data_IF_141815508872
#
_entry.id   IF_141815508872
#
_cell.length_a   1.000
_cell.length_b   1.000
_cell.length_c   1.000
_cell.angle_alpha   90.00
_cell.angle_beta   90.00
_cell.angle_gamma   90.00
#
_symmetry.space_group_name_H-M   'P 1'
#
loop_
_entity.id
_entity.type
_entity.pdbx_description
1 polymer ?
#
# COMPACT_ATOMS: atom_id res chain seq x y z
N UNK A 1 40.30 45.72 26.15
CA UNK A 1 40.94 44.72 27.11
C UNK A 1 41.00 42.77 27.47
N UNK A 2 42.24 41.90 27.50
CA UNK A 2 41.91 40.92 28.19
C UNK A 2 40.93 40.85 29.02
N UNK A 3 40.37 38.97 28.86
CA UNK A 3 41.45 37.54 28.43
C UNK A 3 40.24 36.86 28.47
N UNK A 4 40.30 35.80 27.48
CA UNK A 4 41.12 34.80 27.18
C UNK A 4 41.83 34.14 28.47
N UNK A 5 40.82 33.13 28.98
CA UNK A 5 41.20 32.18 30.13
C UNK A 5 40.50 31.12 29.27
N UNK A 6 41.17 30.33 28.86
CA UNK A 6 41.56 28.69 28.11
C UNK A 6 40.94 27.73 28.88
N UNK A 7 40.05 27.14 28.98
CA UNK A 7 39.72 25.79 29.35
C UNK A 7 39.37 24.38 28.53
N UNK A 8 40.14 24.18 27.95
CA UNK A 8 39.76 23.18 26.87
C UNK A 8 39.30 22.08 27.86
N UNK A 9 37.83 21.40 27.76
CA UNK A 9 37.11 20.17 27.91
C UNK A 9 36.62 20.07 26.37
N UNK A 10 36.89 19.28 25.98
CA UNK A 10 36.30 18.68 24.84
C UNK A 10 34.39 18.16 24.85
N UNK A 11 33.54 19.07 24.36
CA UNK A 11 32.50 17.90 24.33
C UNK A 11 31.52 19.21 23.65
N UNK A 12 31.69 20.33 23.15
CA UNK A 12 30.54 20.96 22.21
C UNK A 12 30.30 19.69 21.36
N UNK A 13 29.65 19.45 20.56
CA UNK A 13 28.92 19.13 19.13
C UNK A 13 27.82 17.61 20.25
N UNK A 14 27.10 17.40 20.50
CA UNK A 14 26.09 16.78 20.76
C UNK A 14 25.07 17.37 20.50
N UNK A 15 24.43 17.87 19.22
CA UNK A 15 23.17 18.30 18.40
C UNK A 15 23.19 18.03 17.33
N UNK A 16 23.78 16.77 16.89
CA UNK A 16 23.70 16.19 15.30
C UNK A 16 23.22 14.76 14.94
N UNK A 17 22.87 13.80 16.14
CA UNK A 17 22.32 12.72 16.09
C UNK A 17 20.66 12.51 16.06
N UNK A 18 19.56 13.58 16.68
CA UNK A 18 18.44 13.66 17.37
C UNK A 18 17.34 13.38 15.85
N UNK A 19 17.90 14.24 14.77
CA UNK A 19 16.72 14.66 13.83
C UNK A 19 16.78 12.87 13.10
N UNK A 20 17.65 12.56 13.00
CA UNK A 20 17.64 10.77 11.82
C UNK A 20 16.34 9.99 12.51
N UNK A 21 16.14 10.17 13.84
CA UNK A 21 15.21 9.06 14.74
C UNK A 21 14.04 9.21 14.65
N UNK A 22 13.83 10.53 14.45
CA UNK A 22 12.22 11.19 14.68
C UNK A 22 11.30 11.24 13.24
N UNK A 23 12.21 11.31 12.19
CA UNK A 23 11.49 11.28 11.25
C UNK A 23 10.90 9.59 10.74
N UNK A 24 12.36 8.75 11.04
CA UNK A 24 11.74 7.60 10.88
C UNK A 24 10.81 6.93 11.70
N UNK A 25 11.15 7.02 13.16
CA UNK A 25 9.42 7.05 13.69
C UNK A 25 8.40 7.56 13.26
N UNK A 26 8.03 8.30 12.64
CA UNK A 26 7.30 9.56 12.52
C UNK A 26 6.40 8.25 11.05
N UNK A 27 7.17 7.85 9.89
CA UNK A 27 7.49 7.41 8.92
C UNK A 27 6.55 5.98 9.25
N UNK A 28 7.39 5.40 10.17
CA UNK A 28 6.35 4.01 10.72
C UNK A 28 5.66 4.13 11.27
N UNK A 29 5.03 4.96 12.20
CA UNK A 29 4.17 5.25 12.50
C UNK A 29 2.80 5.63 11.27
N UNK A 30 3.18 6.36 10.75
CA UNK A 30 1.97 6.57 9.67
C UNK A 30 1.93 5.67 8.69
N UNK A 31 2.79 4.37 8.59
CA UNK A 31 2.85 2.94 7.67
C UNK A 31 1.37 2.46 8.25
N UNK A 32 2.11 2.25 9.66
CA UNK A 32 1.46 1.69 10.77
C UNK A 32 0.03 1.72 10.88
N UNK A 33 -0.31 3.12 10.77
CA UNK A 33 -1.53 4.42 10.36
C UNK A 33 -2.54 3.67 9.56
N UNK A 34 -1.90 4.06 8.34
CA UNK A 34 -2.47 3.42 7.16
C UNK A 34 -2.60 2.03 7.10
N UNK A 35 -2.00 1.17 7.31
CA UNK A 35 -2.27 -0.30 7.25
C UNK A 35 -3.31 -0.73 8.05
N UNK A 36 -3.96 0.20 9.08
CA UNK A 36 -4.67 -0.20 9.94
C UNK A 36 -5.99 0.31 9.48
N UNK A 37 -6.23 1.25 8.69
CA UNK A 37 -7.00 2.10 7.68
C UNK A 37 -7.69 1.18 7.28
N UNK A 38 -6.39 0.46 6.07
CA UNK A 38 -6.80 -0.58 5.62
C UNK A 38 -7.45 -1.13 5.70
N UNK A 39 -6.88 -2.15 6.85
CA UNK A 39 -7.85 -3.34 7.54
C UNK A 39 -8.79 -3.05 8.03
N UNK A 40 -9.22 -2.04 8.50
CA UNK A 40 -10.36 -1.31 8.74
C UNK A 40 -11.44 -1.26 7.66
N UNK A 41 -11.38 -0.58 6.64
CA UNK A 41 -11.72 -0.31 5.12
C UNK A 41 -12.44 -1.73 4.84
N UNK A 42 -11.15 -2.53 4.77
CA UNK A 42 -11.37 -4.09 4.24
C UNK A 42 -12.42 -5.00 5.07
N UNK A 43 -12.29 -5.02 6.53
CA UNK A 43 -13.31 -5.39 7.11
C UNK A 43 -14.63 -5.07 6.99
N UNK A 44 -15.06 -3.53 7.14
CA UNK A 44 -16.38 -2.82 6.74
C UNK A 44 -16.50 -3.31 5.24
N UNK A 45 -16.39 -3.24 4.26
CA UNK A 45 -16.19 -3.37 3.29
C UNK A 45 -16.54 -4.86 2.78
N UNK A 46 -16.03 -5.73 3.30
CA UNK A 46 -16.26 -7.34 3.09
C UNK A 46 -17.55 -7.62 4.00
N UNK A 47 -18.15 -6.77 5.26
CA UNK A 47 -19.04 -7.07 5.73
C UNK A 47 -20.43 -6.59 5.03
N UNK A 48 -19.98 -5.51 3.96
CA UNK A 48 -21.13 -5.06 3.04
C UNK A 48 -21.35 -5.89 1.89
N UNK A 49 -20.45 -6.46 1.91
CA UNK A 49 -19.93 -7.81 0.40
C UNK A 49 -21.28 -8.93 1.13
N UNK A 50 -21.49 -9.37 2.68
CA UNK A 50 -22.28 -10.31 2.61
C UNK A 50 -23.47 -10.60 2.36
N UNK A 51 -24.29 -9.42 2.04
CA UNK A 51 -25.94 -9.43 1.33
C UNK A 51 -25.36 -9.55 0.23
N UNK A 52 -24.78 -9.97 -0.86
CA UNK A 52 -24.44 -10.19 -2.22
C UNK A 52 -24.71 -11.46 -2.21
N UNK A 53 -24.72 -12.33 -3.51
CA UNK A 53 -24.75 -13.69 -4.00
C UNK A 53 -23.99 -14.06 -5.42
N UNK A 54 -23.51 -14.70 -5.63
CA UNK A 54 -23.09 -15.55 -6.38
C UNK A 54 -22.01 -14.40 -6.69
N UNK A 55 -21.43 -14.55 -8.55
CA UNK A 55 -20.35 -13.78 -8.65
C UNK A 55 -20.21 -12.39 -8.35
N UNK A 56 -21.45 -11.90 -8.25
CA UNK A 56 -21.43 -10.64 -7.41
C UNK A 56 -21.16 -10.34 -6.02
N UNK A 57 -20.86 -11.27 -5.12
CA UNK A 57 -20.45 -11.68 -3.86
C UNK A 57 -19.05 -11.76 -4.21
N UNK A 58 -18.40 -12.64 -5.14
CA UNK A 58 -17.12 -13.13 -5.12
C UNK A 58 -16.19 -11.70 -5.70
N UNK A 59 -17.06 -11.01 -6.83
CA UNK A 59 -16.32 -9.57 -7.03
C UNK A 59 -16.47 -8.43 -6.35
N UNK A 60 -17.40 -8.35 -5.09
CA UNK A 60 -17.32 -7.78 -3.81
C UNK A 60 -16.68 -8.22 -3.30
N UNK A 61 -15.78 -8.99 -3.00
CA UNK A 61 -14.75 -9.83 -1.55
C UNK A 61 -13.70 -9.28 -2.43
N UNK A 62 -13.36 -9.68 -3.99
CA UNK A 62 -12.08 -9.22 -4.20
C UNK A 62 -11.70 -7.50 -4.57
N UNK A 63 -12.96 -7.15 -4.85
CA UNK A 63 -12.45 -5.41 -4.37
C UNK A 63 -12.49 -5.03 -3.31
N UNK A 64 -12.79 -5.36 -2.09
CA UNK A 64 -12.40 -4.96 -1.24
C UNK A 64 -11.45 -5.67 -0.85
N UNK A 65 -10.75 -6.81 -0.87
CA UNK A 65 -9.34 -7.04 -1.05
C UNK A 65 -8.19 -6.16 -1.88
N UNK A 66 -8.69 -6.18 -2.67
CA UNK A 66 -7.98 -5.07 -4.19
C UNK A 66 -7.81 -3.64 -3.24
N UNK A 67 -8.72 -3.21 -2.72
CA UNK A 67 -9.03 -1.98 -1.99
C UNK A 67 -7.87 -1.46 -0.78
N UNK A 68 -7.85 -2.82 -0.28
CA UNK A 68 -6.77 -2.66 1.00
C UNK A 68 -5.55 -3.04 0.34
N UNK A 69 -5.08 -3.92 -0.27
CA UNK A 69 -4.02 -4.31 -1.12
C UNK A 69 -3.22 -2.99 -1.74
N UNK A 70 -4.19 -2.28 -1.99
CA UNK A 70 -3.27 -1.06 -3.02
C UNK A 70 -3.25 0.43 -2.04
N UNK A 71 -4.02 0.08 -0.53
CA UNK A 71 -4.02 1.16 0.19
C UNK A 71 -2.81 0.77 1.13
N UNK A 72 -2.06 -0.52 1.02
CA UNK A 72 -1.32 -1.01 1.56
C UNK A 72 0.20 -0.67 0.56
N UNK A 73 -0.08 -0.98 -0.37
CA UNK A 73 1.15 -0.75 -1.24
C UNK A 73 1.25 1.04 -1.25
N UNK A 74 0.38 1.82 -1.33
CA UNK A 74 0.26 3.19 -1.17
C UNK A 74 0.87 3.17 -0.29
N UNK A 75 0.83 2.40 1.02
CA UNK A 75 1.61 3.07 2.62
C UNK A 75 3.48 2.53 1.98
N UNK A 76 3.19 1.34 1.74
CA UNK A 76 5.07 1.33 1.77
C UNK A 76 5.73 1.90 0.75
N UNK A 77 5.05 2.56 -0.71
CA UNK A 77 5.75 3.53 -1.56
C UNK A 77 5.48 5.15 -0.81
N UNK A 78 5.10 5.27 0.63
CA UNK A 78 5.45 6.67 1.11
C UNK A 78 6.45 6.41 1.84
N UNK A 79 7.21 5.13 2.31
CA UNK A 79 8.56 5.14 2.60
C UNK A 79 9.46 5.59 1.46
N UNK A 80 9.55 5.82 0.15
CA UNK A 80 10.36 6.89 -0.71
C UNK A 80 11.27 6.00 -0.81
N UNK A 81 11.31 4.29 -1.13
CA UNK A 81 12.22 4.14 -1.92
C UNK A 81 11.71 3.93 -3.83
N UNK A 82 12.76 4.04 -4.43
CA UNK A 82 12.07 3.66 -5.84
C UNK A 82 11.57 2.31 -6.18
N UNK A 83 12.41 1.18 -5.43
CA UNK A 83 11.71 -0.27 -5.78
C UNK A 83 10.54 -0.43 -4.38
N UNK A 84 9.85 0.36 -3.72
CA UNK A 84 8.51 0.34 -3.21
C UNK A 84 8.07 1.22 -3.88
N UNK A 85 8.48 2.04 -4.74
CA UNK A 85 6.99 2.67 -5.78
C UNK A 85 6.89 1.67 -6.73
N UNK A 86 7.73 1.06 -7.36
CA UNK A 86 7.37 0.17 -8.53
C UNK A 86 7.04 -0.80 -7.71
N UNK A 87 7.22 -1.63 -6.92
CA UNK A 87 6.46 -2.84 -6.15
C UNK A 87 5.10 -2.80 -6.15
N UNK A 88 4.77 -1.14 -5.57
CA UNK A 88 3.84 -0.48 -5.36
C UNK A 88 2.79 -0.78 -6.56
N UNK A 89 3.26 -0.39 -7.23
CA UNK A 89 2.89 -0.17 -8.80
C UNK A 89 2.24 -1.72 -9.42
N UNK A 90 3.20 -2.39 -9.23
CA UNK A 90 2.89 -4.07 -9.79
C UNK A 90 1.81 -4.53 -8.31
N UNK A 91 1.48 -4.48 -7.62
CA UNK A 91 0.78 -4.47 -6.45
C UNK A 91 -0.47 -4.54 -6.17
N UNK A 92 -0.38 -3.15 -7.01
CA UNK A 92 -1.86 -2.54 -7.34
C UNK A 92 -2.65 -3.46 -8.95
N UNK A 93 -1.65 -3.43 -9.86
CA UNK A 93 -2.21 -3.76 -11.16
C UNK A 93 -2.39 -5.04 -11.29
N UNK A 94 -1.96 -6.31 -9.84
CA UNK A 94 -2.23 -7.74 -9.75
C UNK A 94 -3.85 -7.66 -8.50
N UNK A 95 -3.31 -6.59 -8.32
CA UNK A 95 -4.88 -6.64 -7.45
C UNK A 95 -5.79 -6.19 -8.31
N UNK A 96 -5.89 -5.16 -9.29
CA UNK A 96 -6.54 -5.12 -10.29
C UNK A 96 -7.39 -5.74 -11.06
N UNK A 97 -6.38 -6.90 -11.47
CA UNK A 97 -6.28 -7.85 -12.81
C UNK A 97 -7.07 -8.96 -11.57
N UNK A 98 -6.96 -8.89 -10.27
CA UNK A 98 -7.96 -10.16 -9.79
C UNK A 98 -9.04 -9.96 -9.91
N UNK A 99 -10.08 -8.81 -9.78
CA UNK A 99 -10.88 -7.88 -10.09
C UNK A 99 -11.65 -8.75 -10.84
N UNK A 100 -10.55 -8.21 -11.75
CA UNK A 100 -11.30 -8.02 -13.32
C UNK A 100 -11.33 -9.62 -13.73
N UNK A 101 -10.66 -10.37 -13.42
CA UNK A 101 -10.64 -12.02 -13.63
C UNK A 101 -11.82 -12.48 -13.02
N UNK A 102 -12.55 -12.24 -11.60
CA UNK A 102 -13.46 -12.46 -11.02
C UNK A 102 -14.87 -12.03 -11.46
N UNK A 103 -14.90 -10.78 -12.60
CA UNK A 103 -15.99 -10.52 -13.13
C UNK A 103 -15.80 -10.75 -14.45
N UNK A 104 -14.83 -11.42 -15.33
CA UNK A 104 -14.80 -12.77 -16.08
C UNK A 104 -15.37 -13.80 -16.15
N UNK A 105 -15.23 -14.07 -14.72
CA UNK A 105 -15.99 -15.38 -14.45
C UNK A 105 -17.71 -15.01 -14.44
N UNK A 106 -18.48 -14.24 -14.36
CA UNK A 106 -19.81 -14.13 -15.23
C UNK A 106 -19.52 -15.02 -16.59
N UNK A 107 -18.53 -14.83 -17.60
CA UNK A 107 -18.97 -15.26 -18.78
C UNK A 107 -18.33 -17.08 -18.92
N UNK A 108 -18.92 -17.43 -20.26
CA UNK A 108 -18.35 -18.54 -20.46
C UNK A 108 -18.09 -18.68 -21.59
N UNK A 109 -17.04 -19.51 -22.16
CA UNK A 109 -17.00 -20.30 -23.89
C UNK A 109 -15.65 -18.58 -24.24
N UNK A 110 -15.66 -18.70 -25.19
CA UNK A 110 -15.07 -17.79 -26.04
C UNK A 110 -14.94 -16.25 -25.35
N UNK A 111 -15.88 -15.89 -25.00
CA UNK A 111 -16.39 -14.85 -24.32
C UNK A 111 -15.18 -14.81 -22.71
N UNK A 112 -15.23 -15.52 -22.09
CA UNK A 112 -14.39 -15.57 -21.19
C UNK A 112 -13.12 -15.23 -21.46
N UNK A 113 -12.51 -15.71 -22.19
CA UNK A 113 -11.07 -16.30 -22.64
C UNK A 113 -10.71 -14.95 -23.45
N UNK A 114 -11.89 -14.55 -24.02
CA UNK A 114 -11.44 -12.86 -24.55
C UNK A 114 -11.66 -11.62 -23.28
N UNK A 115 -12.73 -12.04 -22.62
CA UNK A 115 -12.01 -11.04 -21.34
C UNK A 115 -10.87 -11.40 -20.22
N UNK A 116 -10.88 -12.30 -20.07
CA UNK A 116 -9.43 -12.49 -19.59
C UNK A 116 -7.93 -12.00 -20.29
N UNK A 117 -8.07 -12.53 -21.55
CA UNK A 117 -6.86 -11.92 -22.03
C UNK A 117 -6.77 -10.18 -22.29
N UNK A 118 -8.24 -9.76 -22.26
CA UNK A 118 -8.43 -8.16 -22.25
C UNK A 118 -7.62 -7.74 -20.85
N UNK A 119 -8.29 -8.67 -19.62
CA UNK A 119 -7.69 -7.94 -18.55
C UNK A 119 -6.32 -8.53 -18.41
N UNK A 120 -5.26 -9.00 -19.18
CA UNK A 120 -4.29 -9.37 -18.70
C UNK A 120 -3.32 -8.80 -19.35
N UNK A 121 -3.74 -8.39 -20.72
CA UNK A 121 -3.06 -7.08 -21.31
C UNK A 121 -3.27 -5.86 -20.51
N UNK A 122 -4.38 -5.67 -20.05
CA UNK A 122 -4.87 -4.02 -19.21
C UNK A 122 -3.68 -4.01 -18.20
N UNK A 123 -3.55 -5.23 -17.55
CA UNK A 123 -3.07 -5.32 -16.24
C UNK A 123 -1.60 -5.34 -16.26
N UNK A 124 -0.98 -5.59 -17.79
CA UNK A 124 0.52 -6.05 -17.66
C UNK A 124 0.81 -7.53 -16.72
N UNK A 125 -0.36 -8.62 -16.72
CA UNK A 125 -0.51 -10.35 -16.27
C UNK A 125 -0.03 -10.82 -17.17
#
# INVERSE_FOLDING_TARGET
MRAMTCALALGLFAFGAQAATDAEKADKEQYNAAVARADADYKAATEACKSRQGNDKDVCMQQAKANRDKAKADAKAMRKSHDAVAEAREDKMEAEYKVAKERCDSLSGDAKDTCIKNAKAKYHQ
#
